data_IF_920370071970
#
_entry.id   IF_920370071970
#
_cell.length_a   1.000
_cell.length_b   1.000
_cell.length_c   1.000
_cell.angle_alpha   90.00
_cell.angle_beta   90.00
_cell.angle_gamma   90.00
#
_symmetry.space_group_name_H-M   'P 1'
#
loop_
_entity.id
_entity.type
_entity.pdbx_description
1 polymer ?
#
# COMPACT_ATOMS: atom_id res chain seq x y z
N UNK A 1 -0.54 -7.77 30.56
CA UNK A 1 -0.96 -8.98 31.62
C UNK A 1 0.04 -10.18 31.86
N UNK A 2 0.47 -9.82 33.37
CA UNK A 2 1.36 -11.00 33.75
C UNK A 2 0.47 -12.18 33.69
N UNK A 3 0.69 -13.32 33.13
CA UNK A 3 0.24 -14.58 33.31
C UNK A 3 0.27 -15.21 34.54
N UNK A 4 -0.60 -15.78 35.50
CA UNK A 4 -0.59 -16.71 36.29
C UNK A 4 0.13 -17.69 36.34
N UNK A 5 0.55 -18.08 35.47
CA UNK A 5 1.26 -19.42 34.96
C UNK A 5 2.16 -19.64 35.93
N UNK A 6 2.57 -20.85 36.61
CA UNK A 6 4.05 -21.35 37.58
C UNK A 6 4.84 -21.47 36.45
N UNK A 7 5.98 -21.07 36.76
CA UNK A 7 7.48 -20.78 36.17
C UNK A 7 7.38 -22.39 36.50
N UNK A 8 7.92 -23.17 34.81
CA UNK A 8 8.55 -24.14 35.09
C UNK A 8 9.99 -24.66 35.46
N UNK A 9 10.17 -25.99 36.01
CA UNK A 9 11.41 -26.28 36.90
C UNK A 9 12.63 -26.55 35.92
N UNK A 10 13.64 -26.66 36.26
CA UNK A 10 14.83 -27.29 35.64
C UNK A 10 14.59 -28.56 35.30
N UNK A 11 14.29 -29.10 33.76
CA UNK A 11 14.35 -29.99 33.65
C UNK A 11 13.19 -30.36 32.62
N UNK A 12 12.53 -29.32 33.34
CA UNK A 12 10.36 -30.11 32.52
C UNK A 12 10.78 -29.59 30.90
N UNK A 13 11.67 -28.62 30.42
CA UNK A 13 11.59 -27.97 29.37
C UNK A 13 12.20 -28.82 28.02
N UNK A 14 13.26 -29.78 28.42
CA UNK A 14 13.53 -30.42 27.19
C UNK A 14 12.69 -31.59 27.08
N UNK A 15 11.36 -32.18 28.55
CA UNK A 15 10.25 -33.40 27.98
C UNK A 15 9.14 -32.75 27.17
N UNK A 16 9.05 -31.33 27.76
CA UNK A 16 7.70 -30.25 26.42
C UNK A 16 8.40 -30.26 25.74
N UNK A 17 9.26 -29.59 24.98
CA UNK A 17 9.95 -30.00 23.52
C UNK A 17 9.68 -30.79 23.01
N UNK A 18 10.23 -32.22 23.63
CA UNK A 18 10.43 -33.29 22.85
C UNK A 18 8.39 -33.57 22.57
N UNK A 19 8.00 -33.22 23.40
CA UNK A 19 6.48 -33.98 23.67
C UNK A 19 6.28 -33.26 22.26
N UNK A 20 6.68 -31.52 22.27
CA UNK A 20 5.82 -30.46 21.32
C UNK A 20 6.57 -31.43 20.03
N UNK A 21 7.77 -31.86 19.78
CA UNK A 21 8.41 -31.91 18.89
C UNK A 21 7.43 -33.35 18.21
N UNK A 22 7.39 -34.60 19.05
CA UNK A 22 6.67 -35.77 18.63
C UNK A 22 5.05 -35.62 18.33
N UNK A 23 4.25 -34.41 18.99
CA UNK A 23 2.99 -34.15 18.31
C UNK A 23 3.10 -32.70 17.14
N UNK A 24 4.38 -32.60 16.72
CA UNK A 24 4.70 -32.37 15.14
C UNK A 24 4.35 -30.35 15.38
N UNK A 25 4.27 -29.76 16.54
CA UNK A 25 4.02 -28.93 16.93
C UNK A 25 5.50 -28.16 16.29
N UNK A 26 4.63 -27.00 15.53
CA UNK A 26 6.13 -25.54 14.90
C UNK A 26 6.81 -24.88 16.28
N UNK A 27 5.99 -24.37 17.47
CA UNK A 27 5.93 -23.42 18.42
C UNK A 27 5.29 -24.03 19.54
N UNK A 28 5.90 -23.47 20.48
CA UNK A 28 5.14 -23.91 21.84
C UNK A 28 5.77 -22.44 22.57
N UNK A 29 4.22 -22.55 23.39
CA UNK A 29 4.43 -21.35 25.01
C UNK A 29 5.32 -21.57 26.17
N UNK A 30 6.53 -21.30 25.78
CA UNK A 30 7.42 -21.53 27.34
C UNK A 30 7.94 -20.43 28.08
N UNK A 31 8.24 -20.25 29.05
CA UNK A 31 8.98 -19.84 29.97
C UNK A 31 10.13 -19.28 29.69
N UNK A 32 10.44 -18.15 29.35
CA UNK A 32 12.29 -17.27 28.96
C UNK A 32 12.32 -16.48 30.02
N UNK A 33 13.42 -16.47 30.84
CA UNK A 33 13.98 -15.85 31.49
C UNK A 33 13.61 -14.69 31.48
N UNK A 34 14.47 -13.81 29.85
CA UNK A 34 13.97 -12.36 29.26
C UNK A 34 13.02 -11.79 29.39
N UNK A 35 12.00 -12.70 28.79
CA UNK A 35 10.48 -12.41 28.05
C UNK A 35 9.38 -13.05 28.37
N UNK A 36 9.61 -13.78 29.87
CA UNK A 36 8.43 -14.31 30.26
C UNK A 36 8.02 -15.74 29.90
N UNK A 37 7.01 -15.99 29.80
CA UNK A 37 6.23 -16.99 28.55
C UNK A 37 5.66 -15.99 27.40
N UNK A 38 6.69 -16.81 26.58
CA UNK A 38 6.65 -16.48 24.63
C UNK A 38 6.55 -17.64 24.03
N UNK A 39 6.97 -17.37 23.18
CA UNK A 39 6.86 -18.48 22.07
C UNK A 39 8.16 -19.09 21.32
N UNK A 40 8.78 -20.23 22.12
CA UNK A 40 9.83 -20.95 21.53
C UNK A 40 10.05 -21.57 19.84
N UNK A 41 10.59 -21.63 19.07
CA UNK A 41 10.75 -22.72 18.24
C UNK A 41 11.21 -24.06 18.71
N UNK A 42 10.17 -24.98 18.38
CA UNK A 42 10.48 -26.40 18.79
C UNK A 42 11.74 -27.09 17.84
N UNK A 43 11.74 -26.81 16.64
CA UNK A 43 12.75 -27.09 15.75
C UNK A 43 13.57 -26.22 15.61
N UNK A 44 15.17 -26.44 15.72
CA UNK A 44 16.19 -25.75 15.45
C UNK A 44 16.84 -24.80 16.17
N UNK A 45 15.86 -24.15 17.24
CA UNK A 45 16.20 -23.24 17.95
C UNK A 45 16.93 -23.77 19.40
N UNK A 46 17.14 -25.12 19.75
CA UNK A 46 18.34 -25.31 20.79
C UNK A 46 17.02 -25.11 22.43
N UNK A 47 15.86 -24.88 21.68
CA UNK A 47 15.00 -24.43 23.44
C UNK A 47 15.27 -23.34 23.33
N UNK A 48 15.88 -22.08 23.03
CA UNK A 48 15.76 -20.75 22.94
C UNK A 48 14.39 -19.72 22.55
N UNK A 49 14.09 -18.95 23.10
CA UNK A 49 12.33 -18.31 22.77
C UNK A 49 12.44 -17.24 21.08
N UNK A 50 11.60 -17.30 20.90
CA UNK A 50 12.26 -16.77 19.02
C UNK A 50 12.26 -15.35 19.25
N UNK A 51 12.18 -13.83 20.25
CA UNK A 51 12.50 -13.55 20.81
C UNK A 51 14.32 -12.82 20.84
N UNK A 52 14.72 -14.01 21.51
CA UNK A 52 16.16 -14.34 21.88
C UNK A 52 16.97 -14.66 20.82
N UNK A 53 16.10 -15.61 19.89
CA UNK A 53 16.79 -16.19 18.78
C UNK A 53 17.36 -14.78 17.50
N UNK A 54 15.81 -14.44 17.32
CA UNK A 54 16.24 -13.28 16.32
C UNK A 54 17.33 -12.36 16.81
N UNK A 55 16.84 -11.51 18.24
CA UNK A 55 18.21 -10.58 18.87
C UNK A 55 19.34 -11.30 18.55
N UNK A 56 19.79 -13.01 18.61
CA UNK A 56 20.93 -13.12 18.46
C UNK A 56 21.08 -13.34 16.76
N UNK A 57 20.74 -14.04 16.11
CA UNK A 57 20.56 -14.12 14.97
C UNK A 57 20.38 -12.39 14.05
N UNK A 58 20.26 -11.59 14.72
CA UNK A 58 20.01 -10.01 14.63
C UNK A 58 21.65 -9.87 14.10
N UNK A 59 22.59 -9.95 14.97
CA UNK A 59 23.60 -9.73 15.34
C UNK A 59 24.93 -10.51 14.85
N UNK A 60 24.49 -11.80 14.28
CA UNK A 60 25.07 -12.72 13.48
C UNK A 60 24.94 -12.57 11.71
N UNK A 61 24.24 -11.81 11.45
CA UNK A 61 23.40 -11.21 10.43
C UNK A 61 23.97 -9.51 9.88
N UNK A 62 24.01 -8.97 10.84
CA UNK A 62 24.60 -7.83 10.70
C UNK A 62 26.26 -8.03 10.25
N UNK A 63 27.26 -9.24 10.98
CA UNK A 63 28.50 -9.13 11.24
C UNK A 63 28.49 -10.08 10.18
N UNK A 64 27.85 -10.89 9.41
CA UNK A 64 27.95 -11.60 7.73
C UNK A 64 27.62 -10.34 6.41
N UNK A 65 27.11 -9.49 6.91
CA UNK A 65 26.32 -8.31 5.85
C UNK A 65 27.46 -7.50 5.99
N UNK A 66 27.92 -7.07 7.05
CA UNK A 66 30.01 -6.09 6.87
C UNK A 66 30.96 -7.04 6.22
N UNK A 67 31.01 -8.25 6.85
CA UNK A 67 31.74 -8.92 6.00
C UNK A 67 31.50 -8.84 4.69
N UNK A 68 30.49 -9.14 4.26
CA UNK A 68 30.15 -9.48 2.82
C UNK A 68 30.63 -8.25 1.93
N UNK A 69 30.46 -6.82 3.05
CA UNK A 69 30.73 -6.07 1.98
C UNK A 69 32.18 -5.08 2.38
N UNK A 70 33.09 -5.77 3.24
CA UNK A 70 34.36 -5.34 3.31
C UNK A 70 35.59 -6.53 3.17
N UNK A 71 34.84 -7.70 2.92
CA UNK A 71 35.79 -9.09 2.82
C UNK A 71 35.83 -9.75 1.20
N UNK A 72 36.68 -9.54 0.42
CA UNK A 72 36.71 -10.00 -0.85
C UNK A 72 36.81 -11.94 -0.74
N UNK A 73 37.05 -12.24 0.19
CA UNK A 73 37.34 -13.35 0.55
C UNK A 73 36.52 -14.39 0.67
N UNK A 74 35.52 -13.37 1.74
CA UNK A 74 34.14 -14.16 2.59
C UNK A 74 33.09 -14.12 1.06
N UNK A 75 33.30 -13.35 0.55
CA UNK A 75 32.21 -12.74 -1.05
C UNK A 75 32.46 -14.11 -1.38
N UNK A 76 33.94 -14.54 -2.05
CA UNK A 76 33.92 -14.98 -2.89
C UNK A 76 33.84 -16.61 -2.17
N UNK A 77 33.96 -16.98 -1.07
CA UNK A 77 33.81 -18.36 -0.14
C UNK A 77 32.02 -18.36 -0.20
N UNK A 78 31.23 -17.09 -0.31
CA UNK A 78 29.27 -17.23 -0.19
C UNK A 78 29.33 -17.56 -1.77
N UNK A 79 29.71 -16.79 -2.60
CA UNK A 79 29.56 -17.11 -4.74
C UNK A 79 29.38 -18.82 -4.65
N UNK A 80 30.22 -19.01 -4.16
CA UNK A 80 30.96 -20.45 -4.35
C UNK A 80 30.30 -21.70 -3.56
N UNK A 81 29.85 -20.66 -1.81
CA UNK A 81 28.87 -21.96 -1.34
C UNK A 81 27.33 -22.08 -1.81
N UNK A 82 27.13 -20.49 -2.79
CA UNK A 82 25.78 -21.21 -3.15
C UNK A 82 25.98 -21.20 -4.91
N UNK A 83 26.84 -21.48 -5.44
CA UNK A 83 27.39 -22.32 -6.51
C UNK A 83 27.01 -23.88 -6.14
N UNK A 84 27.53 -24.36 -5.07
CA UNK A 84 27.44 -25.58 -5.29
C UNK A 84 26.11 -25.99 -4.51
N UNK A 85 25.27 -25.09 -3.49
CA UNK A 85 23.77 -25.37 -3.59
C UNK A 85 23.12 -25.63 -4.50
N UNK A 86 23.15 -24.70 -5.40
CA UNK A 86 22.72 -24.37 -6.92
C UNK A 86 22.88 -26.27 -7.66
N UNK A 87 24.11 -26.41 -8.07
CA UNK A 87 24.71 -27.86 -8.20
C UNK A 87 23.98 -29.27 -7.72
N UNK A 88 24.01 -29.09 -5.97
CA UNK A 88 23.71 -29.90 -5.57
C UNK A 88 21.76 -29.93 -5.82
N UNK A 89 20.89 -28.70 -6.38
CA UNK A 89 19.55 -28.73 -6.59
C UNK A 89 19.65 -29.04 -8.17
N UNK A 90 20.26 -28.87 -8.90
CA UNK A 90 20.00 -29.17 -9.92
C UNK A 90 20.80 -30.87 -10.74
N UNK A 91 21.51 -31.52 -9.42
CA UNK A 91 22.14 -33.26 -9.72
C UNK A 91 20.87 -34.20 -9.07
N UNK A 92 19.97 -33.42 -8.79
CA UNK A 92 18.82 -34.37 -7.36
C UNK A 92 17.48 -34.01 -8.77
N UNK A 93 17.27 -34.95 -9.18
CA UNK A 93 16.18 -35.34 -10.19
C UNK A 93 14.61 -34.37 -9.60
N UNK A 94 13.63 -33.74 -9.74
CA UNK A 94 12.40 -33.86 -8.76
C UNK A 94 12.76 -32.10 -7.91
N UNK A 95 13.69 -32.43 -6.95
CA UNK A 95 14.39 -31.60 -5.99
C UNK A 95 13.62 -30.09 -6.55
N UNK A 96 13.47 -29.99 -7.19
CA UNK A 96 13.66 -28.36 -7.72
C UNK A 96 12.01 -28.18 -7.69
N UNK A 97 11.15 -29.01 -8.51
CA UNK A 97 9.84 -28.84 -8.42
C UNK A 97 8.73 -29.22 -6.74
N UNK A 98 9.80 -30.17 -6.25
CA UNK A 98 9.33 -30.42 -4.78
C UNK A 98 10.00 -28.46 -3.82
N UNK A 99 10.65 -28.00 -4.36
CA UNK A 99 10.85 -26.72 -3.83
C UNK A 99 10.18 -25.69 -4.08
N UNK A 100 9.94 -25.56 -5.36
CA UNK A 100 9.14 -25.14 -5.82
C UNK A 100 7.50 -25.34 -5.36
N UNK A 101 6.83 -26.60 -5.21
CA UNK A 101 6.01 -26.64 -4.54
C UNK A 101 5.72 -26.73 -2.96
N UNK A 102 6.78 -26.32 -2.50
CA UNK A 102 6.73 -26.06 -0.48
C UNK A 102 6.68 -24.78 -0.44
N UNK A 103 7.32 -24.03 -1.56
CA UNK A 103 7.36 -22.37 -1.91
C UNK A 103 6.14 -22.02 -2.01
N UNK A 104 5.25 -22.52 -3.19
CA UNK A 104 4.07 -22.06 -3.60
C UNK A 104 2.93 -22.78 -2.65
N UNK A 105 3.20 -23.78 -1.76
CA UNK A 105 2.54 -23.87 -0.49
C UNK A 105 2.58 -22.98 0.41
N UNK A 106 3.77 -22.73 1.08
CA UNK A 106 4.44 -21.76 1.96
C UNK A 106 3.73 -19.98 1.56
N UNK A 107 3.50 -19.63 0.26
CA UNK A 107 3.51 -18.33 -0.26
C UNK A 107 1.77 -18.63 0.18
N UNK A 108 0.70 -19.37 -0.56
CA UNK A 108 -0.55 -19.86 -0.56
C UNK A 108 -1.02 -19.98 1.21
N UNK A 109 -0.03 -20.36 1.80
CA UNK A 109 -0.68 -20.81 3.82
C UNK A 109 -0.22 -18.81 4.23
N UNK A 110 0.75 -18.44 3.19
CA UNK A 110 1.04 -16.82 4.14
C UNK A 110 -0.32 -15.65 3.18
N UNK A 111 -0.44 -16.04 2.27
CA UNK A 111 -1.64 -15.48 1.89
C UNK A 111 -3.00 -15.52 2.28
N UNK A 112 -3.15 -16.39 3.22
CA UNK A 112 -4.55 -16.84 3.90
C UNK A 112 -4.11 -16.31 5.42
N UNK A 113 -3.02 -16.37 5.88
CA UNK A 113 -3.34 -16.26 7.07
C UNK A 113 -2.42 -14.68 7.61
N UNK A 114 -1.73 -14.01 6.75
CA UNK A 114 -0.78 -12.81 7.30
C UNK A 114 -1.65 -11.97 5.84
N UNK A 115 -2.63 -10.80 6.82
CA UNK A 115 -2.90 -10.34 5.55
C UNK A 115 -1.89 -9.11 5.07
N UNK A 116 -1.10 -8.17 5.83
CA UNK A 116 0.04 -7.97 5.43
C UNK A 116 0.53 -8.11 4.25
N UNK A 117 1.26 -9.49 4.20
CA UNK A 117 1.64 -10.60 3.37
C UNK A 117 0.88 -10.45 1.85
N UNK A 118 -0.66 -10.60 2.55
CA UNK A 118 -1.37 -10.49 1.30
C UNK A 118 -1.57 -9.37 0.28
N UNK A 119 -1.81 -8.27 1.08
CA UNK A 119 -1.60 -6.96 0.47
C UNK A 119 -0.67 -6.28 -0.37
N UNK A 120 0.98 -6.62 0.53
CA UNK A 120 1.83 -6.42 -0.65
C UNK A 120 2.32 -7.36 -1.63
N UNK A 121 1.46 -8.76 -1.87
CA UNK A 121 1.78 -9.22 -2.97
C UNK A 121 0.58 -8.93 -3.83
N UNK A 122 -0.54 -8.44 -3.17
CA UNK A 122 -1.47 -7.87 -4.51
C UNK A 122 -0.86 -6.63 -5.06
N UNK A 123 -0.40 -5.37 -4.00
CA UNK A 123 0.36 -4.41 -5.09
C UNK A 123 1.12 -4.45 -5.85
N UNK A 124 2.68 -5.78 -5.15
CA UNK A 124 3.30 -6.14 -6.02
C UNK A 124 2.94 -6.54 -7.88
N UNK A 125 1.95 -7.35 -7.69
CA UNK A 125 1.03 -7.87 -8.65
C UNK A 125 0.62 -6.60 -9.50
N UNK A 126 -0.14 -5.53 -9.11
CA UNK A 126 -1.03 -4.22 -9.77
C UNK A 126 0.20 -3.55 -10.20
N UNK A 127 1.16 -2.99 -9.49
CA UNK A 127 2.67 -2.78 -9.91
C UNK A 127 3.22 -3.28 -10.99
N UNK A 128 3.37 -4.54 -10.95
CA UNK A 128 4.03 -5.33 -12.17
C UNK A 128 2.81 -5.14 -13.70
N UNK A 129 1.88 -5.50 -13.35
CA UNK A 129 0.81 -5.16 -14.34
C UNK A 129 0.69 -3.70 -14.87
N UNK A 130 0.52 -2.95 -13.98
CA UNK A 130 0.99 -1.18 -14.30
C UNK A 130 2.11 -1.15 -15.45
N UNK A 131 3.15 -1.88 -15.21
CA UNK A 131 4.54 -1.23 -16.01
C UNK A 131 4.26 -1.98 -17.56
N UNK A 132 3.55 -3.24 -17.35
CA UNK A 132 2.88 -4.46 -18.50
C UNK A 132 2.64 -3.38 -19.46
N UNK A 133 1.04 -2.85 -18.47
CA UNK A 133 0.10 -1.80 -19.46
C UNK A 133 0.78 -0.76 -20.00
N UNK A 134 1.76 -0.16 -19.53
CA UNK A 134 1.66 1.62 -19.73
C UNK A 134 3.44 1.22 -20.37
N UNK A 135 4.01 0.19 -20.77
CA UNK A 135 5.38 0.12 -20.96
C UNK A 135 6.07 1.00 -20.10
N UNK A 136 5.41 1.59 -18.70
CA UNK A 136 6.47 2.57 -18.53
C UNK A 136 7.78 2.03 -17.41
N UNK A 137 8.20 2.87 -16.96
CA UNK A 137 8.68 2.91 -15.76
C UNK A 137 7.98 3.63 -14.15
N UNK A 138 8.03 2.93 -13.36
CA UNK A 138 7.29 3.68 -12.02
C UNK A 138 7.32 5.03 -11.92
N UNK A 139 6.70 5.73 -11.51
CA UNK A 139 6.91 7.11 -11.40
C UNK A 139 8.29 7.42 -10.23
N UNK A 140 8.87 8.06 -10.30
CA UNK A 140 9.78 8.15 -8.86
C UNK A 140 9.65 8.40 -7.62
N UNK A 141 8.26 8.68 -6.92
CA UNK A 141 8.23 8.07 -5.63
C UNK A 141 6.91 7.24 -5.27
N UNK A 142 7.67 5.93 -6.27
CA UNK A 142 6.47 4.88 -5.98
C UNK A 142 7.52 4.34 -4.84
N UNK A 143 8.94 3.91 -4.43
CA UNK A 143 9.17 3.17 -3.85
C UNK A 143 8.87 3.91 -2.08
N UNK A 144 8.14 5.33 -2.42
CA UNK A 144 8.30 6.00 -0.87
C UNK A 144 7.07 5.46 -0.36
N UNK A 145 6.24 5.89 -1.93
CA UNK A 145 4.54 5.74 -1.44
C UNK A 145 4.20 3.99 -1.38
N UNK A 146 5.37 3.57 -1.66
CA UNK A 146 4.72 2.23 -1.77
C UNK A 146 4.10 1.34 -0.49
N UNK A 147 4.40 1.62 0.68
CA UNK A 147 4.27 1.72 2.29
C UNK A 147 2.56 1.60 2.37
N UNK A 148 2.47 3.18 1.85
CA UNK A 148 1.30 3.68 1.63
C UNK A 148 0.25 2.51 0.63
N UNK A 149 0.48 2.73 -0.66
CA UNK A 149 0.10 1.86 -1.67
C UNK A 149 -0.25 0.14 -1.12
N UNK A 150 0.54 -0.18 -0.44
CA UNK A 150 0.67 -1.69 0.30
C UNK A 150 -0.69 -1.86 1.37
N UNK A 151 -0.88 -0.62 1.98
CA UNK A 151 -1.84 -0.40 3.02
C UNK A 151 -2.98 -0.33 2.58
N UNK A 152 -3.29 0.50 1.14
CA UNK A 152 -4.82 0.46 0.60
C UNK A 152 -4.70 -1.25 -0.01
N UNK A 153 -3.82 -1.81 -0.37
CA UNK A 153 -4.09 -3.18 -0.89
C UNK A 153 -4.58 -3.93 0.60
N UNK A 154 -4.20 -3.79 1.82
CA UNK A 154 -4.54 -4.23 3.16
C UNK A 154 -6.22 -4.25 3.45
N UNK A 155 -7.02 -5.37 3.61
CA UNK A 155 -8.09 -5.25 4.18
C UNK A 155 -9.51 -4.94 3.30
N UNK A 156 -9.29 -4.77 1.74
CA UNK A 156 -10.05 -4.65 0.94
C UNK A 156 -10.84 -6.06 0.73
N UNK A 157 -12.34 -5.63 1.10
CA UNK A 157 -13.81 -6.59 1.88
C UNK A 157 -13.71 -7.23 0.58
N UNK A 158 -14.42 -8.24 0.83
CA UNK A 158 -15.04 -9.29 -0.34
C UNK A 158 -15.66 -8.32 -1.67
N UNK A 159 -15.68 -8.68 -2.57
CA UNK A 159 -16.34 -7.53 -3.88
C UNK A 159 -16.00 -6.62 -3.85
N UNK A 160 -14.88 -5.78 -3.51
CA UNK A 160 -14.17 -5.14 -3.92
C UNK A 160 -12.63 -5.26 -4.48
N UNK A 161 -12.28 -3.65 -5.33
CA UNK A 161 -10.52 -4.13 -5.65
C UNK A 161 -10.10 -2.83 -5.67
N UNK A 162 -9.28 -2.18 -5.52
CA UNK A 162 -8.57 -1.56 -5.72
C UNK A 162 -8.37 -0.87 -7.24
N UNK A 163 -8.92 0.12 -7.32
CA UNK A 163 -8.55 0.61 -8.83
C UNK A 163 -7.85 2.16 -8.99
N UNK A 164 -7.36 2.26 -10.32
CA UNK A 164 -7.62 3.96 -10.57
C UNK A 164 -7.83 4.57 -10.73
N UNK A 165 -7.96 5.95 -9.87
CA UNK A 165 -9.12 6.58 -10.47
C UNK A 165 -8.83 7.28 -11.95
N UNK A 166 -7.84 7.63 -12.21
CA UNK A 166 -7.38 7.91 -13.71
C UNK A 166 -6.85 6.43 -13.84
N UNK A 167 -7.21 5.36 -15.30
CA UNK A 167 -7.39 4.23 -15.48
C UNK A 167 -5.62 4.56 -15.93
N UNK A 168 -4.98 3.21 -16.05
CA UNK A 168 -3.59 2.72 -16.38
C UNK A 168 -3.15 3.84 -17.89
N UNK A 169 -4.11 2.74 -18.70
CA UNK A 169 -4.32 3.92 -20.11
C UNK A 169 -5.96 4.43 -20.54
N UNK A 170 -5.90 5.25 -19.83
CA UNK A 170 -6.87 6.53 -19.90
C UNK A 170 -7.57 7.05 -21.67
N UNK A 171 -9.11 6.23 -21.72
CA UNK A 171 -9.12 6.53 -23.05
C UNK A 171 -10.38 7.89 -22.93
N UNK A 172 -10.23 8.53 -23.92
CA UNK A 172 -11.87 9.37 -24.24
C UNK A 172 -12.80 8.68 -25.08
N UNK A 173 -13.59 9.13 -25.25
CA UNK A 173 -15.13 8.64 -26.32
C UNK A 173 -14.64 8.02 -27.17
N UNK A 174 -13.52 8.18 -28.01
CA UNK A 174 -13.34 7.32 -29.36
C UNK A 174 -12.33 6.08 -29.18
N UNK A 175 -11.89 5.93 -27.54
CA UNK A 175 -11.03 4.69 -27.27
C UNK A 175 -9.78 5.47 -27.52
N UNK A 176 -9.74 6.44 -27.66
CA UNK A 176 -8.10 7.26 -27.90
C UNK A 176 -7.47 7.62 -26.80
N UNK A 177 -6.27 6.82 -26.12
CA UNK A 177 -4.87 7.42 -25.29
C UNK A 177 -5.37 8.27 -24.99
N UNK A 178 -5.70 8.91 -24.03
CA UNK A 178 -5.05 10.87 -23.62
C UNK A 178 -4.48 10.75 -22.22
N UNK A 179 -4.71 9.73 -21.36
CA UNK A 179 -3.45 10.00 -20.26
C UNK A 179 -2.91 8.65 -19.60
N UNK A 180 -2.06 8.55 -18.94
CA UNK A 180 -1.77 7.50 -18.31
C UNK A 180 -1.66 7.49 -16.29
N UNK A 181 -2.58 7.10 -15.84
CA UNK A 181 -2.66 7.29 -14.34
C UNK A 181 -1.69 6.64 -13.88
N UNK A 182 -1.43 7.36 -12.95
CA UNK A 182 0.05 6.98 -12.02
C UNK A 182 -0.52 5.70 -11.08
N UNK A 183 0.47 4.62 -10.75
CA UNK A 183 0.36 3.91 -9.78
C UNK A 183 0.77 4.17 -8.63
N UNK A 184 0.18 5.58 -7.93
CA UNK A 184 0.56 6.15 -6.53
C UNK A 184 -0.85 6.27 -5.57
N UNK A 185 -0.73 6.62 -4.61
CA UNK A 185 -1.62 6.30 -3.41
C UNK A 185 -2.93 7.45 -3.86
N UNK A 186 -2.46 8.50 -4.42
CA UNK A 186 -3.53 9.70 -4.85
C UNK A 186 -4.43 9.48 -5.81
N UNK A 187 -3.96 8.03 -6.33
CA UNK A 187 -4.70 7.50 -7.62
C UNK A 187 -5.36 5.96 -7.43
N UNK A 188 -5.13 5.73 -6.39
CA UNK A 188 -5.86 4.27 -5.55
C UNK A 188 -7.25 4.65 -4.94
N UNK A 189 -8.31 3.95 -5.29
CA UNK A 189 -9.35 3.32 -4.23
C UNK A 189 -10.05 2.51 -4.19
N UNK A 190 -10.59 2.13 -2.81
CA UNK A 190 -11.36 0.87 -2.97
C UNK A 190 -12.73 1.13 -3.56
N UNK A 191 -12.93 0.05 -4.74
CA UNK A 191 -14.46 0.54 -5.18
C UNK A 191 -14.80 -1.32 -5.61
N UNK A 192 -16.61 -0.73 -5.43
CA UNK A 192 -17.27 -2.26 -5.35
C UNK A 192 -16.57 -2.81 -7.25
N UNK A 193 -16.26 -3.86 -7.17
CA UNK A 193 -16.12 -4.96 -8.73
C UNK A 193 -17.18 -4.73 -9.64
N UNK A 194 -18.56 -4.38 -9.61
CA UNK A 194 -19.03 -3.99 -10.56
C UNK A 194 -18.90 -2.86 -11.33
N UNK A 195 -18.45 -1.98 -10.29
CA UNK A 195 -18.17 -0.34 -10.84
C UNK A 195 -16.91 0.05 -11.45
N UNK A 196 -16.12 -0.67 -11.00
CA UNK A 196 -14.61 -0.39 -11.46
C UNK A 196 -14.82 -1.31 -12.90
N UNK A 197 -15.96 -2.64 -13.38
CA UNK A 197 -15.85 -2.69 -14.92
C UNK A 197 -16.69 -1.89 -15.09
N UNK A 198 -17.82 -1.29 -14.50
CA UNK A 198 -18.72 0.20 -15.66
C UNK A 198 -17.40 0.96 -15.90
N UNK A 199 -16.77 1.06 -14.84
CA UNK A 199 -15.76 2.29 -15.46
C UNK A 199 -15.12 2.39 -16.29
N UNK A 200 -14.39 0.72 -16.48
CA UNK A 200 -13.29 0.68 -17.21
C UNK A 200 -12.20 1.19 -17.69
N UNK A 201 -11.78 1.89 -19.12
CA UNK A 201 -10.81 3.10 -19.30
C UNK A 201 -11.17 4.50 -19.52
N UNK A 202 -12.57 5.08 -19.04
CA UNK A 202 -12.71 5.73 -19.55
C UNK A 202 -12.30 7.07 -18.96
N UNK A 203 -11.86 8.21 -19.17
CA UNK A 203 -11.25 9.19 -18.66
C UNK A 203 -12.29 10.81 -19.63
N UNK A 204 -12.82 11.50 -18.55
CA UNK A 204 -13.12 12.62 -18.27
C UNK A 204 -13.48 13.10 -17.37
N UNK A 205 -12.07 14.19 -16.57
CA UNK A 205 -12.02 14.68 -15.88
C UNK A 205 -13.24 15.95 -15.90
N UNK A 206 -14.13 16.73 -16.67
CA UNK A 206 -14.62 17.23 -16.82
C UNK A 206 -15.85 16.76 -15.70
N UNK A 207 -16.05 15.43 -15.69
CA UNK A 207 -17.47 14.70 -15.28
C UNK A 207 -17.48 13.90 -13.94
N UNK A 208 -15.75 13.57 -13.54
CA UNK A 208 -15.53 12.46 -12.72
C UNK A 208 -14.37 13.65 -12.33
N UNK A 209 -14.76 14.39 -10.83
CA UNK A 209 -13.22 15.10 -9.88
C UNK A 209 -12.37 14.39 -9.67
N UNK A 210 -12.23 13.05 -9.31
CA UNK A 210 -11.28 11.82 -9.04
C UNK A 210 -10.54 11.53 -10.05
N UNK A 211 -10.30 12.08 -11.45
CA UNK A 211 -9.68 12.13 -12.37
C UNK A 211 -8.62 13.18 -12.60
N UNK A 212 -9.16 14.55 -11.88
CA UNK A 212 -8.44 15.57 -11.25
C UNK A 212 -7.12 15.71 -10.64
N UNK A 213 -6.24 16.82 -10.77
CA UNK A 213 -5.46 16.33 -10.11
C UNK A 213 -5.51 16.89 -8.53
N UNK A 214 -5.37 15.75 -7.54
CA UNK A 214 -5.57 16.59 -6.18
C UNK A 214 -5.31 17.70 -5.28
N UNK A 215 -5.90 18.67 -5.77
CA UNK A 215 -5.46 20.12 -5.44
C UNK A 215 -6.83 20.92 -5.42
N UNK A 216 -6.72 21.79 -4.58
CA UNK A 216 -7.62 23.48 -4.53
C UNK A 216 -7.87 24.05 -5.20
N UNK A 217 -7.23 24.38 -6.21
CA UNK A 217 -7.36 25.05 -7.35
C UNK A 217 -8.17 24.92 -8.54
N UNK A 218 -8.31 25.48 -9.68
CA UNK A 218 -9.44 25.41 -10.55
C UNK A 218 -8.94 24.80 -11.52
N UNK A 219 -10.20 23.26 -11.59
CA UNK A 219 -9.86 22.31 -12.51
C UNK A 219 -9.38 21.11 -11.58
N UNK A 220 -8.62 20.89 -10.48
CA UNK A 220 -8.87 20.20 -9.52
C UNK A 220 -9.96 19.33 -8.88
N UNK A 221 -8.94 17.93 -8.10
CA UNK A 221 -10.02 17.50 -7.74
C UNK A 221 -11.09 17.69 -6.39
N UNK A 222 -10.50 18.76 -5.67
CA UNK A 222 -10.84 19.64 -4.66
C UNK A 222 -11.19 20.74 -5.00
N UNK A 223 -11.38 21.87 -6.26
CA UNK A 223 -12.08 22.34 -6.28
C UNK A 223 -14.10 22.43 -6.66
N UNK A 224 -14.06 23.70 -5.38
CA UNK A 224 -15.66 23.93 -5.13
C UNK A 224 -16.50 24.00 -6.56
N UNK A 225 -15.68 24.41 -7.65
CA UNK A 225 -16.94 24.23 -8.80
C UNK A 225 -17.35 22.86 -9.04
N UNK A 226 -18.27 22.81 -9.42
CA UNK A 226 -19.59 21.57 -9.60
C UNK A 226 -19.24 21.44 -11.17
N UNK A 227 -18.86 20.14 -11.05
CA UNK A 227 -18.88 19.35 -12.64
C UNK A 227 -19.86 19.21 -13.05
N UNK A 228 -20.01 19.31 -14.75
CA UNK A 228 -21.55 18.94 -15.20
C UNK A 228 -22.35 18.33 -14.81
N UNK A 229 -22.05 16.67 -14.38
CA UNK A 229 -22.59 15.51 -13.75
C UNK A 229 -22.88 16.14 -12.12
N UNK A 230 -22.43 16.68 -11.67
CA UNK A 230 -22.78 17.32 -10.42
C UNK A 230 -24.06 18.00 -10.45
N UNK A 231 -23.57 19.18 -11.26
CA UNK A 231 -24.33 20.18 -11.61
C UNK A 231 -25.76 19.57 -12.22
N UNK A 232 -26.11 18.53 -12.63
CA UNK A 232 -27.21 17.56 -13.09
C UNK A 232 -27.77 17.35 -11.44
N UNK A 233 -26.69 16.52 -10.74
CA UNK A 233 -27.52 15.75 -9.84
C UNK A 233 -28.30 17.39 -8.69
N UNK A 234 -27.44 18.27 -8.87
CA UNK A 234 -27.75 19.24 -8.10
C UNK A 234 -29.20 19.68 -8.11
N UNK A 235 -29.80 20.00 -9.62
CA UNK A 235 -30.49 20.64 -10.54
C UNK A 235 -31.64 19.13 -10.50
N UNK A 236 -31.70 17.85 -10.38
CA UNK A 236 -32.43 16.89 -10.03
C UNK A 236 -32.79 17.00 -8.67
N UNK A 237 -31.74 17.28 -7.61
CA UNK A 237 -31.93 17.53 -5.86
C UNK A 237 -33.42 18.79 -5.54
N UNK A 238 -32.82 19.89 -6.63
CA UNK A 238 -33.85 20.94 -6.66
C UNK A 238 -35.47 21.03 -7.14
N UNK A 239 -35.07 19.87 -8.31
CA UNK A 239 -36.42 19.38 -8.20
C UNK A 239 -37.49 18.55 -7.60
N UNK A 240 -36.59 17.58 -6.41
CA UNK A 240 -36.91 17.24 -5.23
C UNK A 240 -37.67 17.99 -4.43
N UNK A 241 -37.23 19.42 -4.25
CA UNK A 241 -37.00 20.09 -2.89
C UNK A 241 -36.11 20.71 -2.30
N UNK A 242 -35.03 20.09 -2.36
CA UNK A 242 -33.77 20.14 -1.99
C UNK A 242 -33.37 21.64 -2.66
N UNK A 243 -32.75 23.26 -1.76
CA UNK A 243 -32.55 23.94 -2.23
C UNK A 243 -30.96 24.28 -2.95
N UNK A 244 -30.66 24.96 -4.23
CA UNK A 244 -29.50 24.46 -4.62
C UNK A 244 -28.36 24.76 -4.09
N UNK A 245 -28.42 25.95 -3.33
CA UNK A 245 -27.67 26.76 -2.07
C UNK A 245 -27.24 25.80 -1.47
N UNK A 246 -28.58 24.74 -0.72
CA UNK A 246 -27.79 23.70 0.55
C UNK A 246 -26.54 22.61 -0.43
N UNK A 247 -27.35 22.47 -1.48
CA UNK A 247 -26.94 21.44 -2.15
C UNK A 247 -25.14 21.62 -2.71
N UNK A 248 -24.87 22.78 -2.98
CA UNK A 248 -23.31 23.58 -2.98
C UNK A 248 -22.55 23.28 -1.56
N UNK A 249 -23.45 24.18 -0.60
CA UNK A 249 -22.80 24.24 0.46
C UNK A 249 -22.58 22.67 0.93
N UNK A 250 -23.21 21.60 0.90
CA UNK A 250 -23.09 20.02 0.97
C UNK A 250 -21.75 19.77 0.14
N UNK A 251 -21.42 20.02 -0.90
CA UNK A 251 -20.40 19.73 -1.91
C UNK A 251 -19.34 20.04 -1.37
N UNK A 252 -19.01 21.97 -1.09
CA UNK A 252 -18.09 22.41 -0.92
C UNK A 252 -17.46 21.77 0.69
N UNK A 253 -18.36 21.60 2.12
CA UNK A 253 -17.98 20.90 2.58
C UNK A 253 -17.41 19.32 2.98
N UNK A 254 -18.15 18.78 1.64
CA UNK A 254 -16.87 17.19 1.81
C UNK A 254 -15.68 17.62 1.13
N UNK A 255 -15.81 18.57 -0.10
CA UNK A 255 -14.49 18.63 -0.79
C UNK A 255 -13.37 19.02 0.26
N UNK A 256 -13.57 20.08 1.36
CA UNK A 256 -12.57 20.22 2.09
C UNK A 256 -12.38 19.19 2.97
N UNK A 257 -13.44 18.29 2.91
CA UNK A 257 -12.99 17.37 4.35
C UNK A 257 -11.74 16.20 3.59
N UNK A 258 -12.44 16.23 1.90
CA UNK A 258 -11.79 15.00 1.45
C UNK A 258 -10.11 15.78 1.16
N UNK A 259 -9.93 17.41 1.31
CA UNK A 259 -8.59 17.69 0.75
C UNK A 259 -7.74 17.95 2.05
N UNK A 260 -8.66 18.20 3.08
CA UNK A 260 -7.82 18.12 4.50
C UNK A 260 -7.33 17.03 4.82
N UNK A 261 -7.87 15.64 4.57
CA UNK A 261 -7.72 14.19 4.59
C UNK A 261 -6.38 13.90 4.11
N UNK A 262 -6.18 14.40 3.07
CA UNK A 262 -5.07 13.98 1.79
C UNK A 262 -3.82 14.58 2.21
N UNK A 263 -4.03 16.31 2.25
CA UNK A 263 -3.34 17.51 2.81
C UNK A 263 -2.68 16.84 3.91
N UNK A 264 -3.92 16.12 5.21
CA UNK A 264 -2.91 15.49 6.31
C UNK A 264 -1.93 14.54 6.58
N UNK A 265 -2.49 13.78 5.57
CA UNK A 265 -1.75 12.15 5.33
C UNK A 265 -0.17 12.75 4.11
N UNK A 266 -0.54 13.33 3.41
CA UNK A 266 0.60 14.26 2.74
C UNK A 266 1.72 14.41 3.73
N UNK A 267 1.24 15.71 4.45
CA UNK A 267 1.98 16.33 5.90
C UNK A 267 2.78 15.01 6.89
N UNK A 268 1.69 14.15 6.98
CA UNK A 268 2.64 13.43 8.30
C UNK A 268 3.31 12.30 8.08
N UNK A 269 2.82 11.91 6.73
CA UNK A 269 3.32 10.17 6.30
C UNK A 269 4.26 10.35 5.03
N UNK A 270 4.05 11.51 4.04
CA UNK A 270 4.80 11.05 2.47
C UNK A 270 6.32 12.20 2.96
N UNK A 271 5.13 13.69 3.30
CA UNK A 271 6.47 14.77 2.86
C UNK A 271 7.81 14.72 4.24
N UNK A 272 7.53 14.17 5.36
CA UNK A 272 8.74 13.41 5.99
C UNK A 272 9.68 12.57 5.19
N UNK A 273 9.18 11.18 4.95
CA UNK A 273 9.77 10.46 3.88
C UNK A 273 10.79 11.05 2.99
N UNK A 274 9.89 11.97 1.99
CA UNK A 274 10.51 12.68 1.43
C UNK A 274 11.80 13.63 1.37
N UNK A 275 11.56 14.33 2.88
CA UNK A 275 12.77 15.06 3.21
C UNK A 275 13.86 13.98 3.30
N UNK A 276 13.43 13.05 4.44
CA UNK A 276 14.20 11.60 4.39
C UNK A 276 15.22 11.61 3.51
N UNK A 277 14.83 10.91 2.49
CA UNK A 277 15.16 10.55 1.44
C UNK A 277 15.63 11.56 -0.01
N UNK A 278 15.25 13.10 0.00
CA UNK A 278 15.56 13.98 -0.86
C UNK A 278 15.46 15.59 -0.05
N UNK A 279 16.40 15.81 0.69
CA UNK A 279 16.33 16.46 2.04
C UNK A 279 16.42 18.26 1.39
N UNK A 280 16.84 17.82 -0.54
CA UNK A 280 16.66 18.87 -0.90
C UNK A 280 15.76 19.10 -2.21
N UNK A 281 14.97 18.16 -2.08
CA UNK A 281 13.99 18.20 -2.97
C UNK A 281 12.71 19.23 -2.73
N UNK A 282 12.51 19.87 -1.77
CA UNK A 282 11.83 21.32 -1.46
C UNK A 282 12.70 22.33 -1.02
N UNK A 283 12.38 23.06 -1.86
CA UNK A 283 13.00 24.34 -1.32
C UNK A 283 12.46 25.01 -0.03
N UNK A 284 13.16 25.65 1.35
CA UNK A 284 13.25 25.43 2.32
C UNK A 284 11.77 26.78 2.40
N UNK A 285 10.97 27.69 1.69
CA UNK A 285 10.08 28.46 1.87
C UNK A 285 8.74 27.97 1.13
N UNK A 286 8.53 26.79 0.37
CA UNK A 286 7.09 26.55 -0.45
C UNK A 286 6.26 25.89 1.11
N UNK A 287 5.75 27.11 2.25
CA UNK A 287 4.72 27.24 2.85
C UNK A 287 3.44 27.15 2.14
N UNK A 288 2.87 25.90 1.91
CA UNK A 288 1.60 26.01 1.85
C UNK A 288 0.92 26.59 2.29
N UNK A 289 0.82 28.05 1.42
CA UNK A 289 0.03 29.30 2.08
C UNK A 289 -1.75 28.47 2.26
N UNK A 290 -2.11 27.83 3.66
CA UNK A 290 -3.16 27.62 3.66
C UNK A 290 -4.15 28.73 4.34
N UNK A 291 -4.33 29.60 3.54
CA UNK A 291 -5.17 31.22 4.13
C UNK A 291 -5.31 31.98 2.60
N UNK A 292 -5.52 31.75 1.86
CA UNK A 292 -6.73 31.94 0.70
C UNK A 292 -8.08 32.34 1.18
N UNK A 293 -8.69 33.26 2.63
CA UNK A 293 -9.66 33.37 2.54
C UNK A 293 -10.08 33.77 1.49
N UNK A 294 -11.37 33.26 0.52
CA UNK A 294 -11.78 33.73 -0.83
C UNK A 294 -12.37 34.98 -0.32
N UNK A 295 -12.78 36.28 -0.74
CA UNK A 295 -13.25 37.12 -0.74
C UNK A 295 -14.75 36.58 -1.38
N UNK A 296 -15.90 36.84 0.11
CA UNK A 296 -17.13 36.31 -0.74
C UNK A 296 -17.69 36.93 -1.32
N UNK A 297 -17.65 37.53 -1.97
CA UNK A 297 -18.42 37.97 -3.45
C UNK A 297 -17.73 37.42 -4.78
N UNK A 298 -18.36 36.20 -5.28
CA UNK A 298 -18.59 35.82 -6.62
C UNK A 298 -19.84 36.65 -7.21
N UNK A 299 -19.83 37.54 -7.98
CA UNK A 299 -20.56 38.26 -8.74
C UNK A 299 -21.40 37.64 -9.62
N UNK A 300 -22.01 36.63 -9.93
CA UNK A 300 -23.00 36.10 -11.03
C UNK A 300 -22.95 36.65 -12.10
N UNK A 301 -21.90 36.45 -12.89
CA UNK A 301 -22.44 36.96 -14.16
C UNK A 301 -23.32 36.47 -15.16
N UNK A 302 -24.50 37.29 -15.20
CA UNK A 302 -25.73 36.54 -15.86
C UNK A 302 -25.41 35.94 -17.03
N UNK A 303 -25.86 35.03 -17.98
CA UNK A 303 -25.66 34.68 -18.83
C UNK A 303 -26.46 35.79 -20.02
N UNK A 304 -25.26 36.27 -20.92
CA UNK A 304 -25.65 37.09 -22.24
C UNK A 304 -26.55 35.59 -23.05
N UNK A 305 -27.90 36.63 -23.30
CA UNK A 305 -28.96 36.27 -24.14
C UNK A 305 -28.28 35.56 -25.32
N UNK A 306 -28.43 34.15 -25.99
CA UNK A 306 -28.39 33.49 -27.21
C UNK A 306 -29.31 34.32 -28.24
N UNK A 307 -28.42 35.34 -29.14
CA UNK A 307 -28.53 35.52 -29.88
C UNK A 307 -29.38 34.63 -31.47
N UNK A 308 -30.59 34.74 -31.72
CA UNK A 308 -31.05 33.85 -32.70
C UNK A 308 -31.03 34.01 -33.69
N UNK A 309 -29.44 32.97 -35.03
CA UNK A 309 -29.87 33.16 -36.28
C UNK A 309 -31.00 31.88 -36.86
#
# INVERSE_FOLDING_TARGET
MKTDRPIPKRGEKKKAFDQAHQAGLKTIDWYCKAHDWTTHLVAGGRGICKACNDKRNGRSNAKAKEQYHSDDAYRASRRRQIEEALEKRLATPGQREEMNAHAREHRATKLKSDEQFAGRAREANAAANWRETTGGVMHGWHDIERPAVQRSYTGVRQGMEIDHGVPKRAQDGDGVHVATGLHCFANLAAIAMPLNRSKGTYFSPENYRRQRPANRGPGGAFDPCPTEDEWKLIRESEALGTPQDFSLEVLRDRLDQEANAYETHYREELEPALLQRWPNAFPAQATFQTSQTFPAQLTVKTPLPLETE
#
